data_IF_450117082670
#
_entry.id   IF_450117082670
#
_cell.length_a   1.000
_cell.length_b   1.000
_cell.length_c   1.000
_cell.angle_alpha   90.00
_cell.angle_beta   90.00
_cell.angle_gamma   90.00
#
_symmetry.space_group_name_H-M   'P 1'
#
loop_
_entity.id
_entity.type
_entity.pdbx_description
1 polymer ?
#
# COMPACT_ATOMS: atom_id res chain seq x y z
N UNK A 1 -9.47 -14.31 8.26
CA UNK A 1 -8.44 -13.84 8.89
C UNK A 1 -9.02 -13.11 9.80
N UNK A 2 -10.13 -11.48 9.48
CA UNK A 2 -10.88 -11.49 10.52
C UNK A 2 -11.31 -12.54 11.21
N UNK A 3 -11.29 -14.08 10.92
CA UNK A 3 -11.85 -15.23 11.26
C UNK A 3 -11.16 -15.57 12.60
N UNK A 4 -9.58 -15.31 12.52
CA UNK A 4 -8.38 -15.91 13.53
C UNK A 4 -8.32 -14.54 14.18
N UNK A 5 -8.60 -13.66 14.40
CA UNK A 5 -8.56 -12.62 15.54
C UNK A 5 -9.73 -12.52 16.25
N UNK A 6 -10.88 -12.61 15.35
CA UNK A 6 -12.17 -13.02 16.06
C UNK A 6 -11.99 -14.72 17.07
N UNK A 7 -11.91 -15.66 16.35
CA UNK A 7 -11.83 -16.89 16.83
C UNK A 7 -10.66 -16.74 17.96
N UNK A 8 -9.62 -15.74 17.62
CA UNK A 8 -8.67 -15.96 18.95
C UNK A 8 -9.12 -14.75 20.40
N UNK A 9 -9.85 -13.83 19.98
CA UNK A 9 -10.51 -13.29 20.67
C UNK A 9 -11.76 -13.89 21.88
N UNK A 10 -12.66 -15.03 21.14
CA UNK A 10 -13.65 -15.88 22.03
C UNK A 10 -12.82 -17.21 22.45
N UNK A 11 -11.64 -17.14 22.24
CA UNK A 11 -10.86 -18.59 23.24
C UNK A 11 -9.61 -18.34 24.29
N UNK A 12 -9.98 -17.06 24.51
CA UNK A 12 -8.69 -16.47 25.40
C UNK A 12 -7.77 -17.22 26.48
N UNK A 13 -8.63 -18.07 26.92
CA UNK A 13 -7.31 -18.67 28.04
C UNK A 13 -6.59 -19.36 27.71
N UNK A 14 -6.52 -20.15 26.74
CA UNK A 14 -5.57 -21.44 26.67
C UNK A 14 -4.52 -20.85 25.25
N UNK A 15 -5.24 -19.96 24.47
CA UNK A 15 -4.17 -19.17 23.49
C UNK A 15 -2.65 -18.98 23.76
N UNK A 16 -2.07 -19.51 23.21
CA UNK A 16 -0.88 -19.17 23.54
C UNK A 16 0.31 -18.32 22.57
N UNK A 17 -0.20 -19.28 21.67
CA UNK A 17 0.82 -18.43 19.92
C UNK A 17 -0.19 -18.35 18.79
N UNK A 18 -0.27 -17.22 17.97
CA UNK A 18 -1.12 -17.03 16.91
C UNK A 18 -0.17 -16.48 15.85
N UNK A 19 -0.53 -16.68 14.19
CA UNK A 19 0.23 -16.43 13.11
C UNK A 19 -0.96 -15.64 12.57
N UNK A 20 -0.47 -14.19 12.30
CA UNK A 20 -0.88 -13.12 11.03
C UNK A 20 -0.23 -13.57 9.96
N UNK A 21 -0.88 -14.43 8.93
CA UNK A 21 -0.10 -14.20 7.68
C UNK A 21 -0.93 -13.74 6.46
N UNK A 22 -0.49 -12.51 6.12
CA UNK A 22 -0.71 -11.60 5.05
C UNK A 22 -2.38 -11.09 5.38
N UNK A 23 -2.27 -10.90 6.44
CA UNK A 23 -4.30 -11.09 6.86
C UNK A 23 -4.34 -9.65 7.06
N UNK A 24 -5.31 -9.32 6.36
CA UNK A 24 -6.24 -7.79 6.92
C UNK A 24 -7.04 -8.24 8.13
N UNK A 25 -7.30 -6.89 9.14
CA UNK A 25 -8.10 -6.63 10.26
C UNK A 25 -9.10 -6.02 9.88
N UNK A 26 -9.20 -5.01 8.95
CA UNK A 26 -10.16 -3.54 8.95
C UNK A 26 -10.25 -3.88 7.46
N UNK A 27 -11.92 -4.54 6.65
CA UNK A 27 -11.71 -4.57 5.55
C UNK A 27 -12.97 -3.01 4.94
N UNK A 28 -13.05 -2.18 5.70
CA UNK A 28 -13.69 -1.05 5.74
C UNK A 28 -12.27 -0.23 5.04
N UNK A 29 -11.44 -0.30 6.29
CA UNK A 29 -10.34 0.80 5.85
C UNK A 29 -9.13 0.51 4.52
N UNK A 30 -9.49 -1.08 4.17
CA UNK A 30 -8.75 -2.06 2.72
C UNK A 30 -9.27 -1.29 1.88
N UNK A 31 -10.77 -1.37 1.79
CA UNK A 31 -11.18 -0.98 0.45
C UNK A 31 -11.35 0.73 0.54
N UNK A 32 -11.98 1.31 1.19
CA UNK A 32 -12.04 2.68 1.22
C UNK A 32 -11.54 3.56 2.09
N UNK A 33 -10.15 3.09 2.66
CA UNK A 33 -9.63 3.86 3.51
C UNK A 33 -8.63 5.08 3.11
N UNK A 34 -8.48 4.91 1.64
CA UNK A 34 -8.02 5.96 0.62
C UNK A 34 -9.01 6.75 0.54
N UNK A 35 -9.67 7.04 0.61
CA UNK A 35 -11.12 7.67 -0.45
C UNK A 35 -11.90 7.12 -1.27
N UNK A 36 -11.09 6.36 -2.54
CA UNK A 36 -11.59 5.63 -3.44
C UNK A 36 -11.11 4.59 -3.13
N UNK A 37 -12.29 3.05 -4.38
CA UNK A 37 -12.46 1.94 -3.72
C UNK A 37 -11.39 1.46 -4.30
N UNK A 38 -10.92 0.26 -3.57
CA UNK A 38 -9.74 -0.63 -3.89
C UNK A 38 -10.43 -1.68 -4.53
N UNK A 39 -10.32 -2.12 -5.75
CA UNK A 39 -11.75 -3.04 -6.09
C UNK A 39 -10.65 -4.71 -6.33
N UNK A 40 -9.81 -5.02 -5.49
CA UNK A 40 -9.49 -6.43 -5.04
C UNK A 40 -10.27 -7.33 -4.26
N UNK A 41 -11.52 -6.49 -3.50
CA UNK A 41 -12.58 -7.14 -3.02
C UNK A 41 -13.51 -7.30 -3.98
N UNK A 42 -13.95 -6.73 -4.96
CA UNK A 42 -14.62 -6.50 -6.50
C UNK A 42 -13.92 -8.22 -6.79
N UNK A 43 -12.73 -8.40 -6.99
CA UNK A 43 -11.88 -9.26 -7.93
C UNK A 43 -12.37 -10.74 -6.89
N UNK A 44 -11.54 -10.87 -5.56
CA UNK A 44 -12.10 -11.83 -4.56
C UNK A 44 -13.66 -11.95 -4.51
N UNK A 45 -14.65 -11.20 -4.68
CA UNK A 45 -16.29 -11.54 -4.52
C UNK A 45 -16.40 -12.09 -5.97
N UNK A 46 -15.70 -12.02 -7.34
CA UNK A 46 -15.98 -12.64 -8.69
C UNK A 46 -15.83 -13.90 -8.55
N UNK A 47 -14.04 -14.07 -7.82
CA UNK A 47 -13.82 -15.20 -7.69
C UNK A 47 -14.83 -16.41 -6.98
N UNK A 48 -15.25 -16.01 -5.61
CA UNK A 48 -15.98 -16.74 -4.67
C UNK A 48 -17.49 -16.74 -5.33
N UNK A 49 -17.64 -16.05 -6.45
CA UNK A 49 -19.17 -16.51 -6.74
C UNK A 49 -18.80 -17.61 -7.77
N UNK A 50 -17.59 -17.39 -8.18
CA UNK A 50 -17.46 -18.33 -9.62
C UNK A 50 -17.12 -19.78 -9.36
N UNK A 51 -16.71 -19.65 -7.95
CA UNK A 51 -16.58 -21.12 -7.41
C UNK A 51 -18.11 -22.05 -6.45
N UNK A 52 -19.34 -20.95 -6.16
CA UNK A 52 -20.27 -21.24 -5.68
C UNK A 52 -21.18 -21.64 -7.03
N UNK A 53 -21.08 -20.99 -8.40
CA UNK A 53 -21.62 -21.54 -9.50
C UNK A 53 -20.90 -22.41 -10.06
N UNK A 54 -19.88 -22.63 -9.45
CA UNK A 54 -19.02 -24.02 -9.77
C UNK A 54 -18.72 -23.83 -11.34
N UNK A 55 -18.18 -22.62 -12.17
CA UNK A 55 -17.87 -22.25 -12.94
C UNK A 55 -16.30 -22.40 -13.35
N UNK A 56 -15.67 -22.54 -12.08
CA UNK A 56 -14.17 -22.23 -12.47
C UNK A 56 -13.68 -23.76 -10.72
N UNK A 57 -13.00 -24.56 -11.69
CA UNK A 57 -11.61 -25.37 -10.57
C UNK A 57 -10.35 -24.24 -10.05
N UNK A 58 -10.41 -23.29 -10.98
CA UNK A 58 -8.90 -22.36 -10.05
C UNK A 58 -9.50 -22.25 -8.80
N UNK A 59 -8.34 -22.21 -8.15
CA UNK A 59 -9.05 -21.48 -6.30
C UNK A 59 -8.13 -20.00 -6.91
N UNK A 60 -8.99 -19.24 -5.84
CA UNK A 60 -9.29 -17.76 -5.85
C UNK A 60 -8.11 -16.71 -6.34
N UNK A 61 -7.01 -16.86 -6.12
CA UNK A 61 -5.94 -16.02 -6.78
C UNK A 61 -5.33 -16.68 -8.23
N UNK A 62 -5.98 -17.86 -8.19
CA UNK A 62 -5.25 -18.09 -9.57
C UNK A 62 -6.42 -17.54 -10.84
N UNK A 63 -7.54 -17.44 -10.35
CA UNK A 63 -8.73 -17.20 -11.01
C UNK A 63 -8.84 -15.75 -10.69
N UNK A 64 -8.58 -14.94 -10.20
CA UNK A 64 -8.15 -13.50 -10.07
C UNK A 64 -7.51 -12.89 -11.28
N UNK A 65 -6.13 -13.87 -11.39
CA UNK A 65 -5.46 -13.65 -12.09
C UNK A 65 -5.41 -13.45 -13.06
N UNK A 66 -5.98 -14.78 -13.94
CA UNK A 66 -6.41 -15.46 -15.48
C UNK A 66 -7.06 -14.20 -16.03
N UNK A 67 -8.30 -13.90 -14.81
CA UNK A 67 -9.61 -12.53 -15.05
C UNK A 67 -8.73 -11.09 -14.96
N UNK A 68 -7.28 -10.82 -14.33
CA UNK A 68 -7.09 -9.48 -14.64
C UNK A 68 -7.37 -8.52 -15.93
N UNK A 69 -7.70 -9.39 -16.88
CA UNK A 69 -7.89 -8.49 -18.02
C UNK A 69 -9.28 -8.19 -18.17
N UNK A 70 -9.68 -9.50 -18.09
CA UNK A 70 -11.26 -9.04 -18.09
C UNK A 70 -12.00 -8.37 -17.20
N UNK A 71 -11.50 -8.21 -15.70
CA UNK A 71 -11.48 -7.18 -14.28
C UNK A 71 -11.24 -6.16 -15.02
N UNK A 72 -9.96 -5.56 -15.22
CA UNK A 72 -9.45 -4.55 -15.95
C UNK A 72 -10.61 -3.68 -16.76
N UNK A 73 -10.58 -4.32 -17.70
CA UNK A 73 -11.66 -3.70 -18.76
C UNK A 73 -13.25 -3.48 -18.34
N UNK A 74 -13.84 -4.69 -17.35
CA UNK A 74 -15.04 -4.69 -16.88
C UNK A 74 -15.03 -3.39 -15.79
N UNK A 75 -14.08 -3.13 -14.49
CA UNK A 75 -13.96 -2.26 -13.60
C UNK A 75 -13.60 -0.99 -14.59
N UNK A 76 -13.32 -0.68 -15.88
CA UNK A 76 -13.11 0.13 -17.05
C UNK A 76 -14.50 0.90 -17.08
N UNK A 77 -15.73 0.31 -17.26
CA UNK A 77 -16.69 0.62 -17.45
C UNK A 77 -17.00 2.24 -16.89
N UNK A 78 -18.02 3.03 -17.74
CA UNK A 78 -18.44 4.31 -17.17
C UNK A 78 -19.48 4.31 -16.22
N UNK A 79 -20.41 3.26 -16.09
CA UNK A 79 -20.91 2.48 -14.66
C UNK A 79 -20.10 1.65 -14.18
N UNK A 80 -19.90 1.58 -12.73
CA UNK A 80 -18.67 1.10 -12.41
C UNK A 80 -19.83 -0.03 -11.74
N UNK A 81 -21.02 0.11 -11.42
CA UNK A 81 -22.16 -1.00 -11.30
C UNK A 81 -22.28 -1.94 -12.23
N UNK A 82 -22.70 -1.65 -13.45
CA UNK A 82 -22.96 -2.40 -14.51
C UNK A 82 -21.23 -3.65 -15.05
N UNK A 83 -20.21 -2.54 -14.46
CA UNK A 83 -19.25 -3.15 -15.41
C UNK A 83 -18.83 -4.48 -13.64
N UNK A 84 -18.72 -4.08 -12.53
CA UNK A 84 -19.12 -4.89 -11.54
C UNK A 84 -19.95 -6.20 -11.89
N UNK A 85 -21.28 -6.25 -11.90
CA UNK A 85 -22.44 -6.95 -12.15
C UNK A 85 -21.41 -8.23 -13.40
N UNK A 86 -20.85 -6.98 -14.50
CA UNK A 86 -20.73 -7.87 -15.79
C UNK A 86 -19.24 -8.91 -15.38
N UNK A 87 -18.18 -8.47 -14.73
CA UNK A 87 -17.36 -9.19 -13.91
C UNK A 87 -17.83 -10.20 -13.04
N UNK A 88 -18.75 -9.83 -11.91
CA UNK A 88 -19.09 -11.05 -11.33
C UNK A 88 -20.20 -11.82 -11.82
N UNK A 89 -20.68 -11.75 -13.25
CA UNK A 89 -21.63 -12.59 -13.79
C UNK A 89 -23.20 -12.61 -13.58
N UNK A 90 -23.64 -11.07 -12.78
CA UNK A 90 -24.89 -11.42 -12.06
C UNK A 90 -25.36 -9.94 -11.23
N UNK A 91 -26.30 -10.28 -10.11
CA UNK A 91 -25.98 -9.43 -9.36
C UNK A 91 -25.19 -9.33 -8.22
N UNK A 92 -25.29 -8.12 -7.44
CA UNK A 92 -24.26 -8.09 -6.24
C UNK A 92 -24.82 -9.12 -5.29
N UNK A 93 -24.07 -9.68 -4.45
CA UNK A 93 -24.13 -10.27 -3.01
C UNK A 93 -24.92 -9.22 -2.71
N UNK A 94 -26.04 -9.27 -1.51
CA UNK A 94 -26.94 -7.86 -0.91
C UNK A 94 -26.20 -7.34 0.08
N UNK A 95 -25.14 -7.95 0.40
CA UNK A 95 -23.67 -7.64 1.72
C UNK A 95 -22.76 -6.72 1.21
N UNK A 96 -22.43 -7.05 -0.36
CA UNK A 96 -21.25 -6.40 -1.18
C UNK A 96 -22.01 -5.16 -1.66
N UNK A 97 -23.10 -5.67 -2.39
CA UNK A 97 -24.10 -4.02 -2.67
C UNK A 97 -24.33 -3.04 -1.77
N UNK A 98 -25.03 -3.40 -0.58
CA UNK A 98 -24.82 -2.34 0.60
C UNK A 98 -23.27 -1.68 0.84
N UNK A 99 -22.58 -2.30 0.82
CA UNK A 99 -21.25 -1.92 0.93
C UNK A 99 -20.85 -1.04 -0.25
N UNK A 100 -21.14 -1.14 -1.07
CA UNK A 100 -20.49 -0.31 -2.29
C UNK A 100 -21.14 0.86 -2.62
N UNK A 101 -22.57 0.56 -2.42
CA UNK A 101 -23.62 1.93 -2.38
C UNK A 101 -23.53 2.61 -0.85
N UNK A 102 -22.64 2.59 -0.04
CA UNK A 102 -22.11 3.06 1.05
C UNK A 102 -24.22 2.85 1.94
N UNK A 103 -24.66 2.26 1.65
CA UNK A 103 -25.86 1.79 2.53
C UNK A 103 -25.91 0.65 3.77
N UNK A 104 -24.42 0.02 3.62
CA UNK A 104 -23.49 -0.87 4.71
C UNK A 104 -22.38 -0.06 5.08
N UNK A 105 -22.37 0.03 6.15
CA UNK A 105 -20.98 -0.05 6.61
C UNK A 105 -20.45 -1.03 6.58
N UNK A 106 -18.67 -1.48 6.54
CA UNK A 106 -18.01 -2.63 6.53
C UNK A 106 -18.26 -2.71 8.17
N UNK A 107 -18.02 -4.09 8.36
CA UNK A 107 -17.95 -4.94 10.33
C UNK A 107 -16.48 -4.56 10.70
N UNK A 108 -16.25 -3.52 11.40
CA UNK A 108 -14.77 -3.38 12.12
C UNK A 108 -14.47 -4.59 12.95
N UNK A 109 -13.90 -5.16 12.21
CA UNK A 109 -12.58 -6.64 13.49
C UNK A 109 -11.36 -5.89 14.22
N UNK A 110 -12.00 -4.38 14.17
CA UNK A 110 -10.64 -3.27 15.16
C UNK A 110 -10.36 -4.62 16.65
N UNK A 111 -11.68 -4.52 17.10
CA UNK A 111 -11.88 -5.19 18.35
C UNK A 111 -11.27 -6.50 18.62
N UNK A 112 -11.26 -6.97 17.45
CA UNK A 112 -10.09 -8.23 17.60
C UNK A 112 -8.94 -7.99 18.17
N UNK A 113 -8.11 -7.27 17.80
CA UNK A 113 -6.92 -6.68 18.16
C UNK A 113 -6.64 -6.16 19.74
N UNK A 114 -7.77 -5.90 20.05
CA UNK A 114 -7.81 -4.99 21.50
C UNK A 114 -8.09 -6.10 22.61
N UNK A 115 -8.23 -7.21 21.89
CA UNK A 115 -9.26 -8.53 23.25
C UNK A 115 -7.72 -9.38 23.01
N UNK A 116 -6.90 -9.36 22.18
CA UNK A 116 -5.69 -10.52 22.79
C UNK A 116 -4.74 -9.97 23.70
N UNK A 117 -4.38 -10.95 24.31
CA UNK A 117 -4.12 -10.43 25.61
C UNK A 117 -3.01 -12.19 26.04
N UNK A 118 -2.22 -12.14 26.72
CA UNK A 118 -1.34 -13.47 27.01
C UNK A 118 -0.50 -14.00 25.73
N UNK A 119 -1.38 -13.82 24.24
CA UNK A 119 -0.76 -14.87 23.43
C UNK A 119 0.30 -14.20 22.44
N UNK A 120 1.35 -14.86 22.29
CA UNK A 120 2.54 -14.68 21.42
C UNK A 120 1.87 -14.76 19.62
N UNK A 121 2.16 -13.08 19.50
CA UNK A 121 1.53 -12.62 17.60
C UNK A 121 2.92 -13.47 16.68
N UNK A 122 2.84 -14.13 15.98
CA UNK A 122 3.86 -13.31 14.88
C UNK A 122 3.13 -12.75 13.37
N UNK A 123 3.33 -12.06 13.27
CA UNK A 123 2.47 -11.27 11.59
C UNK A 123 4.09 -11.50 10.57
N UNK A 124 3.23 -11.96 9.58
CA UNK A 124 4.12 -11.80 8.52
C UNK A 124 3.48 -11.30 7.19
N UNK A 125 4.20 -10.46 6.31
CA UNK A 125 3.61 -9.80 5.42
C UNK A 125 5.29 -9.71 4.22
N UNK A 126 4.42 -9.23 3.11
CA UNK A 126 5.56 -8.61 2.16
C UNK A 126 5.55 -7.77 2.02
N UNK A 127 6.84 -6.70 1.37
CA UNK A 127 6.92 -5.57 0.89
C UNK A 127 5.69 -5.13 -0.52
N UNK A 128 5.76 -6.33 -1.59
CA UNK A 128 4.45 -6.05 -2.33
C UNK A 128 3.04 -6.86 -1.86
N UNK A 129 2.55 -7.39 -0.60
CA UNK A 129 1.69 -7.56 -0.19
C UNK A 129 0.35 -6.54 -0.17
N UNK A 130 -0.51 -6.55 -0.69
CA UNK A 130 -1.59 -5.90 -0.50
C UNK A 130 -2.20 -5.58 0.63
N UNK A 131 -2.02 -6.13 2.31
CA UNK A 131 -2.06 -6.24 2.91
C UNK A 131 -1.29 -5.95 3.72
N UNK A 132 0.10 -5.31 3.43
CA UNK A 132 0.94 -4.93 4.10
C UNK A 132 0.73 -3.94 5.15
N UNK A 133 0.21 -2.93 4.83
CA UNK A 133 -0.23 -1.52 5.32
C UNK A 133 -0.78 -2.25 6.73
N UNK A 134 -2.03 -3.09 6.69
CA UNK A 134 -2.88 -3.60 7.88
C UNK A 134 -1.82 -4.61 8.73
N UNK A 135 -1.10 -5.09 8.24
CA UNK A 135 -0.02 -5.96 8.76
C UNK A 135 0.98 -5.44 10.23
N UNK A 136 1.22 -4.00 9.40
CA UNK A 136 2.41 -3.27 10.09
C UNK A 136 1.19 -1.93 10.99
N UNK A 137 -0.23 -2.11 10.88
CA UNK A 137 -0.88 -1.78 11.89
C UNK A 137 -1.27 -2.64 13.18
N UNK A 138 -1.03 -3.68 12.90
CA UNK A 138 -1.58 -4.74 13.82
C UNK A 138 -0.28 -5.58 14.70
N UNK A 139 1.03 -5.09 14.49
CA UNK A 139 1.84 -5.39 14.41
C UNK A 139 2.32 -4.34 15.69
N UNK A 140 2.30 -3.16 15.31
CA UNK A 140 2.25 -1.42 16.12
C UNK A 140 1.53 -1.75 17.10
N UNK A 141 0.10 -1.80 17.10
CA UNK A 141 -1.15 -2.10 17.71
C UNK A 141 -0.78 -2.83 19.24
N UNK A 142 -0.19 -4.24 18.71
CA UNK A 142 -0.03 -5.08 19.59
C UNK A 142 1.29 -4.90 20.37
N UNK A 143 2.16 -4.25 20.00
CA UNK A 143 3.65 -4.22 20.33
C UNK A 143 3.18 -3.03 21.65
N UNK A 144 2.51 -2.01 21.18
CA UNK A 144 2.06 -0.98 22.09
C UNK A 144 0.78 -1.50 23.78
N UNK A 145 0.44 -2.79 23.01
CA UNK A 145 -0.49 -2.85 24.55
C UNK A 145 0.46 -4.23 25.27
N UNK A 146 1.84 -3.92 24.86
CA UNK A 146 3.10 -4.96 25.91
C UNK A 146 2.90 -6.09 25.00
N UNK A 147 2.25 -6.73 24.12
CA UNK A 147 1.98 -8.01 23.56
C UNK A 147 3.27 -8.71 23.16
N UNK A 148 3.80 -9.97 23.06
CA UNK A 148 5.01 -10.30 22.66
C UNK A 148 4.34 -10.37 21.04
N UNK A 149 5.28 -9.73 19.96
CA UNK A 149 4.80 -9.63 19.00
C UNK A 149 5.85 -9.74 17.94
N UNK A 150 5.90 -10.65 17.33
CA UNK A 150 7.17 -10.85 15.99
C UNK A 150 6.57 -10.51 14.88
N UNK A 151 7.51 -9.62 14.17
CA UNK A 151 7.26 -9.25 12.43
C UNK A 151 8.26 -9.90 11.63
N UNK A 152 7.77 -10.22 10.64
CA UNK A 152 8.32 -10.79 9.50
C UNK A 152 7.93 -10.13 7.73
N UNK A 153 8.89 -9.10 7.45
CA UNK A 153 9.04 -9.14 6.32
C UNK A 153 9.62 -9.11 4.94
N UNK A 154 9.31 -9.55 4.37
CA UNK A 154 9.83 -10.38 2.88
C UNK A 154 10.07 -9.53 1.78
N UNK A 155 10.42 -10.06 0.58
CA UNK A 155 10.64 -9.62 -1.03
C UNK A 155 9.28 -9.99 -1.51
N UNK A 156 8.26 -10.09 -1.09
CA UNK A 156 7.30 -10.89 -1.32
C UNK A 156 5.37 -10.05 -1.37
N UNK A 157 5.36 -10.74 -2.70
CA UNK A 157 3.76 -10.58 -2.71
C UNK A 157 2.75 -11.33 -1.87
N UNK A 158 1.12 -11.03 -2.44
CA UNK A 158 0.29 -11.69 -1.44
C UNK A 158 0.58 -13.54 -1.43
N UNK A 159 0.67 -14.21 -2.41
CA UNK A 159 0.75 -15.57 -2.34
C UNK A 159 2.61 -16.13 -2.20
N UNK A 160 3.53 -15.18 -2.78
CA UNK A 160 4.59 -15.75 -2.13
C UNK A 160 4.75 -15.73 -0.82
N UNK A 161 4.18 -14.91 0.13
CA UNK A 161 4.66 -14.65 1.28
C UNK A 161 3.94 -15.78 2.20
N UNK A 162 3.33 -16.75 1.43
CA UNK A 162 2.61 -18.06 1.61
C UNK A 162 3.76 -18.84 1.14
N UNK A 163 4.95 -18.91 1.26
CA UNK A 163 6.31 -19.49 0.77
C UNK A 163 6.69 -20.16 1.51
N UNK A 164 7.48 -21.23 1.38
CA UNK A 164 8.75 -21.96 2.34
C UNK A 164 9.35 -21.27 3.01
N UNK A 165 9.91 -19.70 2.95
CA UNK A 165 10.38 -19.51 4.10
C UNK A 165 9.60 -18.73 5.12
N UNK A 166 8.45 -18.47 4.56
CA UNK A 166 7.36 -17.39 5.81
C UNK A 166 6.94 -19.09 6.61
N UNK A 167 6.53 -20.37 6.10
CA UNK A 167 5.93 -21.61 6.83
C UNK A 167 7.62 -21.39 7.89
N UNK A 168 8.98 -21.78 7.54
CA UNK A 168 9.78 -21.97 8.17
C UNK A 168 9.87 -21.04 9.66
N UNK A 169 9.17 -19.52 9.23
CA UNK A 169 9.41 -18.85 10.25
C UNK A 169 8.14 -19.11 11.00
N UNK A 170 6.79 -19.15 10.77
CA UNK A 170 5.94 -20.06 11.62
C UNK A 170 5.87 -21.21 12.61
N UNK A 171 6.73 -22.35 11.82
CA UNK A 171 7.23 -23.13 12.59
C UNK A 171 8.21 -23.24 13.95
N UNK A 172 8.97 -21.98 13.64
CA UNK A 172 10.20 -21.70 14.37
C UNK A 172 9.25 -21.03 15.84
N UNK A 173 8.43 -19.99 15.41
CA UNK A 173 7.66 -19.10 16.52
C UNK A 173 6.79 -20.29 17.11
N UNK A 174 5.68 -20.92 16.42
CA UNK A 174 5.03 -22.36 17.39
C UNK A 174 5.98 -23.14 18.16
N UNK A 175 6.91 -23.62 17.83
CA UNK A 175 8.08 -24.05 18.14
C UNK A 175 8.75 -23.24 19.84
N UNK A 176 8.68 -22.01 19.70
CA UNK A 176 9.32 -21.55 20.44
C UNK A 176 8.47 -21.07 21.86
N UNK A 177 7.00 -21.41 21.33
CA UNK A 177 5.42 -20.63 22.24
C UNK A 177 4.88 -22.08 22.87
N UNK A 178 5.11 -22.90 22.05
CA UNK A 178 3.98 -24.00 22.03
C UNK A 178 4.87 -25.62 22.76
N UNK A 179 5.94 -25.70 22.47
CA UNK A 179 6.73 -26.95 22.22
C UNK A 179 6.94 -27.01 23.57
N UNK A 180 6.79 -28.28 24.19
CA UNK A 180 6.90 -28.79 25.60
C UNK A 180 8.68 -28.26 25.86
N UNK A 181 8.98 -27.49 27.56
CA UNK A 181 10.04 -27.23 27.91
C UNK A 181 11.47 -28.70 27.98
N UNK A 182 10.53 -29.60 28.06
CA UNK A 182 11.53 -31.15 27.98
C UNK A 182 11.71 -31.14 26.25
N UNK A 183 11.57 -30.50 25.28
CA UNK A 183 12.18 -30.53 23.97
C UNK A 183 13.69 -30.33 23.36
N UNK A 184 14.42 -31.13 24.23
CA UNK A 184 15.81 -30.91 23.81
C UNK A 184 16.39 -29.65 22.91
N UNK A 185 15.70 -30.02 21.26
CA UNK A 185 15.39 -29.56 20.22
C UNK A 185 15.12 -28.21 20.13
N UNK A 186 14.53 -28.01 20.95
CA UNK A 186 13.45 -26.55 20.48
C UNK A 186 14.44 -25.56 21.09
N UNK A 187 15.66 -25.65 21.43
CA UNK A 187 16.34 -24.27 21.82
C UNK A 187 17.57 -23.78 20.81
N UNK A 188 17.99 -24.80 19.83
CA UNK A 188 18.95 -24.65 19.21
C UNK A 188 18.27 -23.43 17.27
N UNK A 189 17.24 -23.64 17.52
CA UNK A 189 16.43 -22.85 16.09
C UNK A 189 15.40 -21.57 16.65
N UNK A 190 15.72 -21.54 17.69
CA UNK A 190 14.10 -20.07 18.41
C UNK A 190 14.78 -19.14 17.91
N UNK A 191 14.16 -17.81 17.26
CA UNK A 191 14.04 -16.73 16.91
C UNK A 191 14.92 -15.90 17.43
N UNK A 192 16.16 -15.48 17.00
CA UNK A 192 17.03 -14.23 17.81
C UNK A 192 16.18 -12.86 18.03
N UNK A 193 15.78 -12.31 16.88
CA UNK A 193 15.31 -11.37 17.30
C UNK A 193 13.64 -11.40 16.62
N UNK A 194 12.97 -10.63 17.39
CA UNK A 194 11.51 -10.63 17.03
C UNK A 194 10.91 -10.07 15.70
N UNK A 195 11.74 -9.16 15.43
CA UNK A 195 11.53 -8.36 13.88
C UNK A 195 12.51 -9.09 12.80
N UNK A 196 12.26 -9.22 11.97
CA UNK A 196 13.27 -9.80 10.39
C UNK A 196 12.49 -8.79 9.39
N UNK A 197 13.40 -7.89 8.77
CA UNK A 197 12.85 -7.41 7.50
C UNK A 197 14.01 -7.49 6.54
N UNK A 198 13.05 -7.43 5.24
CA UNK A 198 13.60 -7.85 4.23
C UNK A 198 14.20 -6.39 3.21
N UNK A 199 15.79 -5.81 3.62
CA UNK A 199 15.92 -4.58 3.32
C UNK A 199 16.06 -4.83 1.07
N UNK A 200 15.06 -3.94 0.50
CA UNK A 200 14.56 -4.50 -0.57
C UNK A 200 16.06 -4.29 -1.52
N UNK A 201 16.47 -3.16 -1.11
CA UNK A 201 17.90 -2.27 -1.89
C UNK A 201 18.94 -3.28 -1.78
N UNK A 202 19.84 -4.18 -0.75
CA UNK A 202 21.13 -4.25 -0.28
C UNK A 202 20.12 -5.72 -0.38
N UNK A 203 19.16 -6.29 -0.39
CA UNK A 203 18.73 -7.78 -0.77
C UNK A 203 18.92 -8.37 0.59
N UNK A 204 19.53 -8.15 1.39
CA UNK A 204 19.68 -8.66 2.81
C UNK A 204 18.38 -8.90 3.83
N UNK A 205 18.21 -9.40 4.82
CA UNK A 205 17.31 -9.75 6.05
C UNK A 205 18.15 -8.71 7.37
N UNK A 206 17.37 -7.59 7.42
CA UNK A 206 17.44 -7.08 8.73
C UNK A 206 17.03 -7.48 10.44
N UNK A 207 17.90 -8.19 10.81
CA UNK A 207 17.00 -8.62 12.60
C UNK A 207 17.33 -7.36 13.46
N UNK A 208 16.11 -7.38 14.01
CA UNK A 208 15.60 -6.21 14.73
C UNK A 208 14.73 -6.48 15.98
N UNK A 209 14.97 -6.06 16.91
CA UNK A 209 14.17 -5.61 18.12
C UNK A 209 12.67 -5.00 18.14
N UNK A 210 12.62 -4.26 17.10
CA UNK A 210 11.59 -3.20 16.83
C UNK A 210 11.72 -2.18 15.36
N UNK A 211 10.23 -2.35 14.90
CA UNK A 211 9.89 -1.86 13.77
C UNK A 211 9.00 -0.68 13.81
N UNK A 212 9.49 0.67 13.64
CA UNK A 212 9.81 0.98 12.76
C UNK A 212 11.27 1.03 13.15
N UNK A 213 12.72 1.15 12.84
CA UNK A 213 13.82 1.97 13.31
C UNK A 213 13.78 2.93 14.28
N UNK A 214 13.97 2.63 15.50
CA UNK A 214 14.17 3.86 16.94
C UNK A 214 15.23 4.80 16.76
N UNK A 215 16.13 5.20 15.84
CA UNK A 215 16.82 5.87 15.98
C UNK A 215 17.21 6.93 14.31
N UNK A 216 16.10 6.60 13.77
CA UNK A 216 16.30 6.96 12.28
C UNK A 216 16.59 8.49 12.05
N UNK A 217 17.24 8.80 11.43
CA UNK A 217 17.37 11.16 11.11
C UNK A 217 16.51 11.11 10.22
N UNK A 218 15.69 12.19 9.73
CA UNK A 218 15.22 12.66 8.36
C UNK A 218 15.63 13.36 7.83
N UNK A 219 15.81 12.91 6.52
CA UNK A 219 16.65 13.86 5.72
C UNK A 219 15.52 14.21 4.53
N UNK A 220 15.71 15.01 4.02
CA UNK A 220 14.59 16.12 3.39
C UNK A 220 15.13 16.66 1.84
N UNK A 221 14.49 16.28 1.07
CA UNK A 221 14.43 16.67 -0.81
C UNK A 221 13.28 17.41 -1.05
N UNK A 222 14.19 18.43 -1.88
CA UNK A 222 13.26 19.76 -2.18
C UNK A 222 12.35 19.09 -3.66
N UNK A 223 11.27 19.29 -4.01
CA UNK A 223 10.81 19.66 -5.12
C UNK A 223 11.67 21.02 -6.20
N UNK A 224 11.61 20.65 -7.09
CA UNK A 224 12.43 21.68 -8.07
C UNK A 224 11.73 21.80 -9.35
N UNK A 225 12.43 23.26 -9.96
CA UNK A 225 12.13 23.32 -11.29
C UNK A 225 12.74 22.23 -12.33
N UNK A 226 12.34 22.19 -13.25
CA UNK A 226 13.14 20.93 -14.47
C UNK A 226 12.74 19.71 -14.10
N UNK A 227 11.97 19.26 -13.05
CA UNK A 227 11.85 18.14 -12.57
C UNK A 227 12.67 17.47 -11.43
N UNK A 228 13.86 18.53 -10.94
CA UNK A 228 14.62 17.97 -9.86
C UNK A 228 14.41 17.93 -9.14
N UNK A 229 14.97 16.73 -8.00
CA UNK A 229 14.91 16.69 -6.25
C UNK A 229 16.02 17.46 -5.62
N UNK A 230 16.05 18.10 -4.71
CA UNK A 230 17.45 18.72 -4.32
C UNK A 230 17.20 18.95 -3.11
N UNK A 231 18.20 18.35 -2.78
CA UNK A 231 18.91 18.68 -0.82
C UNK A 231 18.22 20.17 -0.36
N UNK A 232 18.61 20.82 -1.17
CA UNK A 232 18.66 22.71 -0.75
C UNK A 232 17.18 22.97 -0.99
N UNK A 233 16.69 23.85 -0.02
CA UNK A 233 15.49 24.77 -0.55
C UNK A 233 15.57 25.60 -1.45
N UNK A 234 14.08 25.62 -2.65
CA UNK A 234 14.33 26.20 -3.28
C UNK A 234 14.23 27.57 -3.34
N UNK A 235 14.94 28.59 -4.21
CA UNK A 235 14.89 30.00 -3.94
C UNK A 235 12.89 30.72 -3.59
N UNK A 236 13.61 32.27 -3.44
CA UNK A 236 12.24 32.29 -3.03
C UNK A 236 11.55 32.55 -4.26
N UNK A 237 11.22 32.40 -5.64
CA UNK A 237 10.74 32.82 -6.40
C UNK A 237 9.68 31.53 -6.72
N UNK A 238 8.37 31.74 -6.51
CA UNK A 238 7.39 30.50 -7.04
C UNK A 238 7.42 30.01 -8.36
N UNK A 239 7.39 28.87 -8.49
CA UNK A 239 8.06 27.66 -8.98
C UNK A 239 6.72 26.81 -8.95
N UNK A 240 6.16 26.38 -10.22
CA UNK A 240 5.08 25.19 -10.44
C UNK A 240 5.10 23.92 -11.44
N UNK A 241 4.39 23.15 -11.63
CA UNK A 241 4.49 22.18 -12.58
C UNK A 241 3.18 21.75 -12.70
N UNK A 242 2.30 21.81 -13.91
CA UNK A 242 0.82 21.03 -13.85
C UNK A 242 0.87 19.60 -14.49
N UNK A 243 0.07 19.09 -14.59
CA UNK A 243 -1.05 18.22 -15.45
C UNK A 243 -1.81 17.92 -15.20
N UNK A 244 -2.98 17.06 -16.72
CA UNK A 244 -3.85 17.03 -16.67
C UNK A 244 -4.22 15.60 -16.72
N UNK A 245 -5.15 15.06 -15.92
CA UNK A 245 -5.99 14.12 -15.27
C UNK A 245 -7.23 13.69 -15.67
N UNK A 246 -7.00 13.09 -17.15
CA UNK A 246 -8.31 12.90 -17.94
C UNK A 246 -9.07 11.11 -17.25
N UNK A 247 -9.94 11.18 -16.68
CA UNK A 247 -10.61 9.62 -16.32
C UNK A 247 -11.31 8.71 -17.32
N UNK A 248 -11.02 9.29 -18.76
CA UNK A 248 -11.47 8.75 -19.46
C UNK A 248 -10.25 7.64 -20.39
N UNK A 249 -9.01 8.53 -20.12
CA UNK A 249 -7.35 7.69 -20.40
C UNK A 249 -6.39 7.65 -18.64
N UNK A 250 -7.55 6.89 -18.11
CA UNK A 250 -6.95 7.10 -16.48
C UNK A 250 -5.58 6.53 -16.37
N UNK A 251 -4.63 7.09 -15.29
CA UNK A 251 -3.54 6.95 -15.34
C UNK A 251 -3.18 5.16 -14.96
N UNK A 252 -2.64 5.00 -15.73
CA UNK A 252 -2.64 2.80 -15.13
C UNK A 252 -1.65 2.37 -14.30
N UNK A 253 -2.14 1.74 -13.12
CA UNK A 253 -1.46 1.36 -12.25
C UNK A 253 0.26 0.80 -12.53
N UNK A 254 1.31 0.68 -12.83
CA UNK A 254 2.08 -0.24 -13.21
C UNK A 254 3.01 -0.74 -11.83
N UNK A 255 2.78 -2.12 -11.53
CA UNK A 255 3.78 -2.71 -10.52
C UNK A 255 2.82 -2.10 -9.33
N UNK A 256 2.42 -2.88 -8.59
CA UNK A 256 1.94 -2.29 -7.03
C UNK A 256 1.63 -3.52 -5.97
N UNK A 257 1.16 -3.40 -4.95
CA UNK A 257 1.17 -4.56 -4.49
C UNK A 257 -0.81 -4.54 -4.87
N UNK A 258 -1.09 -5.80 -5.31
CA UNK A 258 -2.17 -6.42 -5.67
C UNK A 258 -2.15 -7.42 -5.25
N UNK A 259 -4.04 -8.23 -5.01
CA UNK A 259 -4.30 -9.23 -4.37
C UNK A 259 -4.48 -10.23 -5.86
N UNK A 260 -3.00 -10.38 -6.42
CA UNK A 260 -2.83 -11.61 -8.02
C UNK A 260 -1.83 -12.23 -7.77
N UNK A 261 -1.43 -13.19 -8.93
CA UNK A 261 0.04 -13.46 -8.84
C UNK A 261 1.11 -13.30 -9.65
N UNK A 262 0.64 -11.91 -10.04
CA UNK A 262 2.02 -10.87 -10.36
C UNK A 262 2.82 -9.39 -9.35
N UNK A 263 1.49 -9.93 -8.05
CA UNK A 263 2.03 -9.70 -7.09
C UNK A 263 3.06 -9.37 -6.91
N UNK A 264 4.57 -8.71 -6.23
CA UNK A 264 5.92 -8.87 -5.86
C UNK A 264 6.93 -8.83 -6.89
N UNK A 265 6.67 -8.76 -8.45
CA UNK A 265 7.26 -8.41 -9.67
C UNK A 265 7.52 -6.47 -8.60
N UNK A 266 8.76 -6.43 -8.78
CA UNK A 266 9.64 -5.00 -9.12
C UNK A 266 9.26 -4.89 -10.62
N UNK A 267 8.05 -3.90 -11.14
CA UNK A 267 7.54 -3.24 -12.16
C UNK A 267 8.31 -2.36 -12.70
N UNK A 268 9.22 -2.18 -14.35
CA UNK A 268 9.82 -0.92 -14.36
C UNK A 268 8.64 0.16 -14.80
N UNK A 269 8.50 1.22 -13.99
CA UNK A 269 7.53 2.24 -14.11
C UNK A 269 8.14 3.23 -15.36
N UNK A 270 8.92 3.36 -16.01
CA UNK A 270 9.61 4.38 -16.68
C UNK A 270 8.40 4.43 -17.88
N UNK A 271 7.62 3.98 -18.15
CA UNK A 271 6.63 4.11 -18.92
C UNK A 271 5.36 5.33 -18.37
N UNK A 272 5.22 4.38 -17.19
CA UNK A 272 4.60 6.03 -16.42
C UNK A 272 5.04 6.96 -16.32
N UNK A 273 5.76 7.17 -15.72
CA UNK A 273 6.88 8.57 -15.43
C UNK A 273 7.17 9.30 -16.78
N UNK A 274 7.22 8.71 -18.15
CA UNK A 274 6.87 9.42 -19.07
C UNK A 274 5.44 9.57 -19.94
N UNK A 275 4.42 9.62 -18.86
CA UNK A 275 2.99 10.40 -19.58
C UNK A 275 3.17 11.38 -19.08
N UNK A 276 2.20 12.20 -20.07
CA UNK A 276 1.53 13.61 -19.90
C UNK A 276 0.92 13.99 -18.76
N UNK A 277 -0.24 13.01 -18.07
CA UNK A 277 -0.36 13.37 -16.82
C UNK A 277 -0.06 13.39 -15.84
N UNK A 278 1.20 12.47 -15.64
CA UNK A 278 2.35 12.46 -14.83
C UNK A 278 3.68 13.54 -14.69
N UNK A 279 3.66 14.07 -13.53
CA UNK A 279 4.95 14.43 -13.20
C UNK A 279 6.24 13.90 -12.48
N UNK A 280 7.30 13.90 -12.74
CA UNK A 280 8.67 13.07 -12.29
C UNK A 280 9.48 14.24 -11.34
N UNK A 281 9.61 14.22 -10.34
CA UNK A 281 10.96 14.85 -9.93
C UNK A 281 11.94 13.90 -8.91
N UNK A 282 13.38 13.93 -9.96
CA UNK A 282 14.44 13.11 -9.79
C UNK A 282 16.02 13.53 -9.35
N UNK A 283 16.25 13.26 -8.32
CA UNK A 283 17.56 13.67 -7.62
C UNK A 283 18.57 13.25 -8.70
N UNK A 284 20.06 14.16 -8.86
CA UNK A 284 20.97 13.48 -9.72
C UNK A 284 21.93 11.98 -8.67
N UNK A 285 22.57 11.05 -9.16
CA UNK A 285 22.85 10.08 -9.06
C UNK A 285 23.48 10.53 -7.21
N UNK A 286 23.11 9.26 -6.26
CA UNK A 286 22.77 9.59 -5.24
C UNK A 286 24.59 9.02 -4.67
N UNK A 287 25.27 10.38 -4.30
CA UNK A 287 27.38 10.44 -4.16
C UNK A 287 26.94 8.97 -2.85
N UNK A 288 25.98 8.74 -2.23
CA UNK A 288 26.40 7.67 -1.10
C UNK A 288 25.08 6.66 -0.88
N UNK A 289 25.65 5.56 -0.08
CA UNK A 289 24.08 4.82 0.23
C UNK A 289 23.08 5.90 1.38
N UNK A 290 21.87 5.41 0.40
CA UNK A 290 20.51 6.11 1.95
C UNK A 290 19.61 4.80 2.02
N UNK A 291 19.90 4.37 3.16
CA UNK A 291 19.34 3.67 4.15
C UNK A 291 17.69 4.43 4.17
N UNK A 292 17.06 4.28 3.83
CA UNK A 292 15.55 4.25 4.04
C UNK A 292 14.51 3.04 5.08
N UNK A 293 13.98 3.17 6.10
CA UNK A 293 13.66 2.22 6.83
C UNK A 293 12.32 3.04 8.01
N UNK A 294 11.18 2.84 7.36
CA UNK A 294 10.46 3.42 7.49
C UNK A 294 9.11 4.05 6.63
N UNK A 295 8.33 4.95 6.83
CA UNK A 295 7.67 5.89 6.15
C UNK A 295 7.93 6.98 5.16
N UNK A 296 8.26 7.38 4.26
CA UNK A 296 8.28 8.67 3.59
C UNK A 296 7.32 9.39 3.36
N UNK A 297 7.74 10.57 3.53
CA UNK A 297 6.35 11.35 3.88
C UNK A 297 6.83 12.97 2.87
N UNK A 298 5.15 12.81 1.84
CA UNK A 298 5.71 13.76 0.95
C UNK A 298 4.58 14.86 1.36
N UNK A 299 5.33 16.15 1.91
CA UNK A 299 4.25 17.57 1.91
C UNK A 299 4.54 18.22 0.52
N UNK A 300 2.93 18.42 0.08
CA UNK A 300 2.73 18.61 -0.73
C UNK A 300 1.87 20.18 -0.86
N UNK A 301 2.75 21.02 -1.84
CA UNK A 301 1.50 22.72 -1.57
C UNK A 301 1.00 22.32 -3.14
N UNK A 302 -0.62 21.52 -3.16
CA UNK A 302 -0.71 21.52 -4.39
C UNK A 302 -2.04 22.39 -4.27
N UNK A 303 -2.58 22.16 -5.95
CA UNK A 303 -3.99 22.83 -5.99
C UNK A 303 -4.67 22.23 -7.26
N UNK A 304 -5.96 21.78 -7.33
CA UNK A 304 -6.51 21.53 -8.86
C UNK A 304 -7.76 22.36 -9.47
N UNK A 305 -8.23 22.18 -10.21
CA UNK A 305 -9.13 22.91 -11.47
C UNK A 305 -10.61 22.42 -10.77
N UNK A 306 -10.72 21.09 -10.56
CA UNK A 306 -11.74 20.46 -9.47
C UNK A 306 -11.65 20.23 -8.06
N UNK A 307 -12.95 20.69 -7.34
CA UNK A 307 -13.87 19.38 -6.78
C UNK A 307 -12.83 17.84 -6.63
N UNK A 308 -12.85 17.52 -7.35
CA UNK A 308 -13.20 15.81 -6.94
C UNK A 308 -11.79 15.37 -7.38
N UNK A 309 -10.78 14.94 -6.97
CA UNK A 309 -9.67 15.14 -7.64
C UNK A 309 -8.72 13.63 -6.57
N UNK A 310 -7.75 13.20 -6.80
CA UNK A 310 -7.02 12.18 -6.92
C UNK A 310 -5.69 12.31 -6.68
N UNK A 311 -5.11 11.96 -5.47
CA UNK A 311 -3.59 12.27 -5.75
C UNK A 311 -2.59 10.79 -5.82
N UNK A 312 -2.22 10.03 -6.75
CA UNK A 312 -1.35 9.07 -6.80
C UNK A 312 0.18 9.48 -6.37
N UNK A 313 0.90 9.17 -5.47
CA UNK A 313 2.30 9.23 -5.01
C UNK A 313 3.04 7.88 -5.31
N UNK A 314 4.05 8.07 -5.77
CA UNK A 314 5.67 6.88 -5.41
C UNK A 314 6.27 7.48 -5.27
N UNK A 315 7.25 6.84 -4.48
CA UNK A 315 8.91 7.03 -4.81
C UNK A 315 9.47 5.72 -5.35
N UNK A 316 10.49 6.19 -6.14
CA UNK A 316 11.06 4.87 -6.77
C UNK A 316 12.24 5.31 -6.86
N UNK A 317 13.07 4.37 -6.68
CA UNK A 317 14.38 3.59 -7.64
C UNK A 317 15.27 3.69 -8.60
N UNK A 318 15.61 4.75 -8.91
CA UNK A 318 16.11 4.88 -11.00
C UNK A 318 17.46 4.55 -10.86
N UNK A 319 17.68 2.95 -11.07
CA UNK A 319 18.84 2.65 -11.69
C UNK A 319 19.97 3.23 -12.60
N UNK A 320 20.98 3.10 -12.40
CA UNK A 320 22.03 3.80 -13.58
C UNK A 320 21.63 3.46 -15.49
N UNK A 321 21.04 2.65 -15.58
CA UNK A 321 20.16 2.32 -16.74
C UNK A 321 19.19 2.75 -17.41
N UNK A 322 18.36 3.48 -16.30
CA UNK A 322 17.14 4.04 -16.66
C UNK A 322 16.42 3.46 -16.05
N UNK A 323 16.08 2.46 -15.85
CA UNK A 323 14.91 1.24 -14.72
C UNK A 323 14.61 1.94 -13.73
N UNK A 324 13.21 2.08 -13.00
CA UNK A 324 12.83 2.64 -12.52
C UNK A 324 11.78 1.95 -11.87
N UNK A 325 11.84 1.68 -10.35
CA UNK A 325 11.43 0.34 -9.50
C UNK A 325 10.77 1.37 -7.90
N UNK A 326 9.35 1.54 -8.12
CA UNK A 326 8.48 1.58 -7.24
C UNK A 326 8.56 1.09 -5.81
N UNK A 327 9.20 1.88 -4.48
CA UNK A 327 9.64 1.39 -3.68
C UNK A 327 8.44 1.70 -2.35
N UNK A 328 8.06 2.88 -2.53
CA UNK A 328 6.69 3.14 -1.75
C UNK A 328 5.76 3.68 -1.87
N UNK A 329 4.39 3.91 -2.10
CA UNK A 329 3.17 5.02 -2.49
C UNK A 329 2.51 5.26 -1.64
N UNK A 330 1.64 6.00 -2.07
CA UNK A 330 0.22 6.41 -1.33
C UNK A 330 -0.60 6.79 -2.40
N UNK A 331 -1.70 6.81 -1.76
CA UNK A 331 -3.21 7.86 -2.99
C UNK A 331 -3.94 7.61 -2.02
N UNK A 332 -4.15 9.16 -2.40
CA UNK A 332 -5.87 9.74 -1.60
C UNK A 332 -6.52 10.52 -2.42
N UNK A 333 -7.72 9.83 -2.17
CA UNK A 333 -8.64 10.62 -2.74
C UNK A 333 -8.80 12.00 -2.06
N UNK A 334 -8.91 13.07 -2.77
CA UNK A 334 -9.04 14.92 -1.96
C UNK A 334 -10.61 14.82 -2.08
N UNK A 335 -10.87 14.85 -0.48
CA UNK A 335 -12.18 15.40 -0.53
C UNK A 335 -12.23 16.96 -0.48
N UNK A 336 -13.77 17.50 -0.38
CA UNK A 336 -13.91 19.24 -0.22
C UNK A 336 -12.89 20.11 0.97
N UNK A 337 -12.92 18.66 1.88
CA UNK A 337 -12.24 19.35 3.57
C UNK A 337 -11.01 18.93 3.70
N UNK A 338 -10.30 18.13 3.00
CA UNK A 338 -8.93 17.92 3.11
C UNK A 338 -8.15 18.65 2.26
N UNK A 339 -8.91 19.71 1.03
CA UNK A 339 -8.16 20.55 0.47
C UNK A 339 -7.55 22.05 1.67
N UNK A 340 -6.46 21.76 1.59
CA UNK A 340 -4.97 22.75 1.32
C UNK A 340 -5.39 22.81 0.04
N UNK A 341 -4.92 24.66 -0.54
CA UNK A 341 -5.67 25.53 0.25
C UNK A 341 -6.68 26.20 -0.47
N UNK A 342 -7.87 26.40 0.51
CA UNK A 342 -8.43 27.99 1.38
C UNK A 342 -7.53 28.18 2.44
N UNK A 343 -7.01 27.67 3.15
CA UNK A 343 -6.34 27.54 4.35
C UNK A 343 -4.70 27.99 4.54
N UNK A 344 -4.26 27.79 3.39
CA UNK A 344 -2.96 27.61 2.66
C UNK A 344 -1.66 26.61 3.56
N UNK A 345 -2.03 25.57 4.14
CA UNK A 345 -1.29 24.42 4.84
C UNK A 345 -0.58 23.78 3.64
N UNK A 346 -0.18 22.68 3.68
CA UNK A 346 0.77 21.44 2.36
C UNK A 346 0.04 20.39 3.08
N UNK A 347 -0.38 19.75 2.24
CA UNK A 347 -0.72 18.54 1.91
C UNK A 347 0.30 17.19 2.56
N UNK A 348 -0.37 16.42 3.39
CA UNK A 348 0.54 15.65 4.29
C UNK A 348 0.33 14.02 3.66
N UNK A 349 0.98 13.79 2.83
CA UNK A 349 0.78 12.27 2.12
C UNK A 349 1.73 11.73 3.04
N UNK A 350 1.56 10.59 3.46
CA UNK A 350 2.10 9.55 4.38
C UNK A 350 2.57 8.51 3.49
N UNK A 351 3.36 7.96 2.71
CA UNK A 351 3.77 6.65 1.90
C UNK A 351 3.78 5.46 2.89
N UNK A 352 3.03 4.36 2.36
CA UNK A 352 3.55 2.86 3.07
C UNK A 352 4.66 2.86 3.63
N UNK A 353 5.10 2.17 4.45
CA UNK A 353 6.66 2.02 5.25
C UNK A 353 7.34 1.18 4.47
N UNK A 354 8.71 1.30 3.95
CA UNK A 354 9.57 0.50 3.67
C UNK A 354 10.38 0.15 4.00
N UNK A 355 11.64 -0.79 3.68
CA UNK A 355 13.36 -0.90 4.26
C UNK A 355 13.65 -0.76 2.54
N UNK A 356 14.83 -0.20 2.26
CA UNK A 356 15.25 0.29 1.03
C UNK A 356 16.56 1.08 0.87
N UNK A 357 17.74 0.42 0.68
CA UNK A 357 18.83 1.27 0.84
C UNK A 357 19.07 1.40 -1.27
N UNK A 358 18.86 2.99 -0.91
CA UNK A 358 19.07 3.52 -1.95
C UNK A 358 20.78 3.42 -2.73
N UNK A 359 21.01 2.70 -2.95
CA UNK A 359 22.68 2.55 -3.67
C UNK A 359 23.14 3.76 -3.97
N UNK A 360 24.65 4.05 -3.97
CA UNK A 360 25.31 5.21 -4.65
C UNK A 360 25.08 4.92 -6.44
N UNK A 361 25.10 6.04 -6.90
CA UNK A 361 24.45 5.80 -7.99
C UNK A 361 23.49 5.76 -8.63
N UNK A 362 22.41 5.07 -7.70
CA UNK A 362 21.06 5.34 -8.15
C UNK A 362 20.20 7.05 -7.54
N UNK A 363 19.70 6.98 -8.34
CA UNK A 363 18.38 7.93 -8.10
C UNK A 363 17.52 7.82 -7.37
N UNK A 364 16.63 8.94 -6.63
CA UNK A 364 15.32 8.93 -6.15
C UNK A 364 14.31 9.41 -6.97
N UNK A 365 13.40 8.91 -6.70
CA UNK A 365 12.54 9.66 -8.25
C UNK A 365 11.23 9.70 -7.30
N UNK A 366 10.17 10.84 -7.23
CA UNK A 366 8.94 10.81 -7.06
C UNK A 366 8.21 11.12 -8.24
N UNK A 367 7.00 10.28 -8.16
CA UNK A 367 5.75 10.49 -9.24
C UNK A 367 5.14 10.46 -8.64
N UNK A 368 4.19 11.56 -9.37
CA UNK A 368 2.83 12.18 -9.25
C UNK A 368 2.11 12.22 -9.93
N UNK A 369 0.60 11.66 -9.57
CA UNK A 369 -0.32 11.70 -11.13
C UNK A 369 -1.64 11.67 -10.41
N UNK A 370 -2.85 11.83 -11.00
CA UNK A 370 -3.96 11.98 -10.89
C UNK A 370 -4.56 10.49 -10.49
N UNK A 371 -4.28 9.40 -10.77
CA UNK A 371 -4.97 8.04 -10.48
C UNK A 371 -3.91 7.12 -10.35
N UNK A 372 -4.54 5.84 -10.28
CA UNK A 372 -3.75 4.56 -10.48
C UNK A 372 -4.58 3.70 -10.55
N UNK A 373 -5.36 3.47 -11.94
CA UNK A 373 -5.79 2.54 -12.33
C UNK A 373 -5.47 1.22 -12.90
N UNK A 374 -6.12 0.09 -12.20
CA UNK A 374 -7.58 -0.10 -11.71
C UNK A 374 -6.51 -0.71 -10.37
N UNK A 375 -6.05 -0.66 -9.69
CA UNK A 375 -5.76 -0.42 -8.29
C UNK A 375 -6.16 0.17 -7.08
N UNK A 376 -7.08 1.85 -7.99
CA UNK A 376 -8.02 2.31 -7.35
C UNK A 376 -9.40 2.62 -8.51
N UNK A 377 -10.56 2.84 -8.17
CA UNK A 377 -11.57 3.20 -8.69
C UNK A 377 -11.41 4.81 -9.30
N UNK A 378 -10.98 4.64 -10.76
CA UNK A 378 -10.94 6.21 -11.36
C UNK A 378 -11.93 7.32 -10.79
N UNK A 379 -11.47 8.47 -10.35
CA UNK A 379 -11.98 9.40 -9.95
C UNK A 379 -13.09 9.55 -11.08
N UNK A 380 -13.77 10.21 -11.49
CA UNK A 380 -14.38 10.52 -12.49
C UNK A 380 -14.26 11.86 -13.06
N UNK A 381 -13.69 12.96 -11.64
CA UNK A 381 -13.31 14.65 -11.89
C UNK A 381 -14.88 15.32 -11.65
N UNK A 382 -15.48 14.50 -11.42
CA UNK A 382 -16.74 14.81 -10.99
C UNK A 382 -17.57 14.83 -9.53
N UNK A 383 -18.44 15.52 -9.01
CA UNK A 383 -19.29 14.84 -7.88
C UNK A 383 -20.05 14.25 -7.65
N UNK A 384 -20.14 12.87 -8.99
CA UNK A 384 -20.91 12.44 -9.10
C UNK A 384 -20.61 10.54 -8.01
N UNK A 385 -21.84 10.47 -7.87
CA UNK A 385 -21.95 8.56 -6.77
C UNK A 385 -20.52 7.87 -7.72
N UNK A 386 -19.73 7.42 -6.86
CA UNK A 386 -18.70 6.64 -7.49
C UNK A 386 -18.87 5.02 -8.42
N UNK A 387 -20.23 4.28 -7.50
CA UNK A 387 -20.63 3.72 -8.59
C UNK A 387 -21.72 4.21 -9.59
N UNK A 388 -22.28 4.82 -9.87
CA UNK A 388 -23.37 5.06 -10.74
C UNK A 388 -23.25 6.27 -11.36
N UNK A 389 -22.31 6.75 -11.13
CA UNK A 389 -21.95 7.87 -11.99
C UNK A 389 -21.14 7.78 -13.48
N UNK A 390 -21.66 8.71 -14.60
CA UNK A 390 -21.44 8.40 -15.86
C UNK A 390 -20.34 9.70 -16.44
N UNK A 391 -20.95 10.70 -15.84
CA UNK A 391 -20.12 12.09 -16.29
C UNK A 391 -18.42 12.40 -15.84
N UNK A 392 -17.85 12.31 -16.75
CA UNK A 392 -16.60 12.80 -16.54
C UNK A 392 -15.68 14.54 -16.97
N UNK A 393 -15.23 14.84 -16.39
CA UNK A 393 -14.37 15.96 -16.19
C UNK A 393 -12.80 15.37 -16.05
N UNK A 394 -11.95 16.34 -17.21
CA UNK A 394 -10.58 16.60 -16.57
C UNK A 394 -10.45 17.31 -15.63
N UNK A 395 -8.87 16.67 -15.19
CA UNK A 395 -9.17 17.88 -13.77
C UNK A 395 -7.20 18.12 -13.95
N UNK A 396 -6.99 19.47 -13.85
CA UNK A 396 -5.84 19.98 -14.00
C UNK A 396 -5.08 20.16 -12.73
N UNK A 397 -4.12 19.31 -12.24
CA UNK A 397 -3.57 19.59 -11.14
C UNK A 397 -2.44 20.40 -10.99
N UNK A 398 -1.95 21.34 -9.89
CA UNK A 398 -1.04 22.11 -10.02
C UNK A 398 0.09 21.76 -8.43
N UNK A 399 1.02 21.57 -9.00
CA UNK A 399 2.28 21.27 -7.19
C UNK A 399 3.08 22.56 -7.90
N UNK A 400 3.22 22.86 -6.47
CA UNK A 400 4.01 24.21 -6.25
C UNK A 400 5.41 24.19 -5.76
N UNK A 401 5.99 24.55 -5.81
CA UNK A 401 7.99 23.97 -5.76
C UNK A 401 8.51 25.40 -5.45
N UNK A 402 8.36 26.24 -5.41
CA UNK A 402 9.33 27.70 -5.07
C UNK A 402 8.33 28.34 -3.87
N UNK A 403 9.02 29.55 -3.27
CA UNK A 403 8.30 29.93 -2.71
C UNK A 403 9.25 29.40 -0.90
N UNK A 404 8.13 29.93 0.22
CA UNK A 404 8.07 29.65 1.47
C UNK A 404 7.73 28.16 1.43
N UNK A 405 6.77 28.00 0.81
CA UNK A 405 5.64 26.74 0.33
C UNK A 405 6.56 25.46 -0.36
N UNK A 406 7.65 25.32 0.03
CA UNK A 406 8.03 24.57 -1.70
C UNK A 406 7.31 22.84 -1.06
N UNK A 407 7.01 22.04 -2.13
CA UNK A 407 6.65 20.98 -1.55
C UNK A 407 7.83 19.83 -1.64
N UNK A 408 8.06 19.09 -0.48
CA UNK A 408 9.40 17.85 -0.28
C UNK A 408 8.82 16.92 0.17
N UNK A 409 9.82 15.76 -0.13
CA UNK A 409 9.76 14.51 0.53
C UNK A 409 10.95 14.53 1.46
N UNK A 410 10.25 13.86 2.43
CA UNK A 410 11.22 13.39 3.61
C UNK A 410 11.04 12.26 3.82
N UNK A 411 12.35 11.46 4.17
CA UNK A 411 13.03 10.09 3.93
C UNK A 411 13.34 9.78 5.88
N UNK A 412 12.95 8.67 6.26
CA UNK A 412 13.44 7.65 7.34
C UNK A 412 14.45 7.51 7.28
N UNK A 413 15.69 7.98 7.19
CA UNK A 413 17.04 7.48 7.26
C UNK A 413 17.61 7.04 8.35
N UNK A 414 18.19 5.73 8.51
CA UNK A 414 18.75 4.87 9.41
C UNK A 414 20.62 5.20 9.16
N UNK A 415 20.84 5.59 10.34
CA UNK A 415 22.16 6.04 10.54
C UNK A 415 23.36 5.21 11.14
#
# INVERSE_FOLDING_TARGET
>A
MAQQAAAAADALSELKAMIVLVGPHDWGAFTFGTGAMNPDMVSWVGAMAAMERKETWLPPPFHMSWHRERMARDLSAVSLMDGMRRYIGGELPEWFDGIVTGNVEFPVATDALERIEGTAVLVVAGWADTFIEQCLVQYRRLKERGQVVGLTVGPWGHLSAQGGESKREILQWLDQYLAPKTAVKAKQESRKALVRIFDTGTKQWLETDAWPLENTRTTQWFLSAEGRLEASPPGAAPAETSFEYDPRNPTPNIGSSMLNYQAGKLADDRSLAARSDVIAFTTEPLEQDIRVMGSPVLSLAHSSSHPFADLSVRVCAVEANGTSHNISEAYQRLDKLDRGPETGELLQLTLVECAHTFRKGTRIRVVIAGGSHPKYVRNLGTGEDMVHGVNMESVKHTVHHGGERASSLTLPVDV
#
